data_IF_221697177038
#
_entry.id   IF_221697177038
#
_cell.length_a   1.000
_cell.length_b   1.000
_cell.length_c   1.000
_cell.angle_alpha   90.00
_cell.angle_beta   90.00
_cell.angle_gamma   90.00
#
_symmetry.space_group_name_H-M   'P 1'
#
loop_
_entity.id
_entity.type
_entity.pdbx_description
1 polymer ?
#
# COMPACT_ATOMS: atom_id res chain seq x y z
N UNK A 1 1.75 -1.43 26.92
CA UNK A 1 3.09 -0.65 26.35
C UNK A 1 2.82 -0.70 24.25
N UNK A 2 2.28 0.73 24.10
CA UNK A 2 1.78 0.64 22.58
C UNK A 2 2.66 1.67 21.86
N UNK A 3 3.68 2.54 22.86
CA UNK A 3 4.43 3.90 22.45
C UNK A 3 5.36 3.87 21.57
N UNK A 4 6.71 2.93 21.40
CA UNK A 4 7.48 2.50 20.62
C UNK A 4 7.39 2.16 19.64
N UNK A 5 6.40 1.46 19.12
CA UNK A 5 6.22 1.86 17.30
C UNK A 5 5.93 2.77 17.14
N UNK A 6 4.87 3.53 17.82
CA UNK A 6 4.46 4.35 17.28
C UNK A 6 5.36 5.47 16.84
N UNK A 7 6.14 5.62 18.10
CA UNK A 7 7.14 6.45 18.14
C UNK A 7 8.21 6.57 17.20
N UNK A 8 8.74 5.18 16.77
CA UNK A 8 9.67 4.36 15.72
C UNK A 8 9.06 5.19 14.36
N UNK A 9 7.43 5.35 13.82
CA UNK A 9 6.76 5.71 13.10
C UNK A 9 6.63 7.08 12.84
N UNK A 10 6.83 7.64 13.65
CA UNK A 10 6.65 9.29 14.05
C UNK A 10 7.79 9.73 13.62
N UNK A 11 8.67 9.53 13.88
CA UNK A 11 10.57 9.21 13.94
C UNK A 11 10.71 9.23 12.34
N UNK A 12 10.66 8.14 12.28
CA UNK A 12 10.45 7.60 10.38
C UNK A 12 9.55 8.98 9.50
N UNK A 13 8.33 9.26 9.91
CA UNK A 13 8.29 10.30 9.40
C UNK A 13 8.08 12.01 9.24
N UNK A 14 9.21 12.26 10.30
CA UNK A 14 9.80 13.37 10.65
C UNK A 14 11.41 13.54 9.71
N UNK A 15 12.15 12.38 9.87
CA UNK A 15 13.11 12.33 8.72
C UNK A 15 12.53 12.35 7.45
N UNK A 16 11.51 11.33 6.79
CA UNK A 16 11.34 11.05 5.41
C UNK A 16 10.21 12.10 5.05
N UNK A 17 10.20 12.91 4.75
CA UNK A 17 8.80 13.73 3.99
C UNK A 17 8.01 12.54 2.96
N UNK A 18 6.50 13.15 3.41
CA UNK A 18 5.70 11.93 2.59
C UNK A 18 6.17 12.17 0.79
N UNK A 19 6.53 13.00 0.51
CA UNK A 19 7.37 13.72 -1.02
C UNK A 19 8.27 12.62 -1.40
N UNK A 20 9.12 12.30 -0.48
CA UNK A 20 10.34 11.51 -0.59
C UNK A 20 10.39 9.77 -0.52
N UNK A 21 8.94 9.62 -0.07
CA UNK A 21 8.54 8.37 0.48
C UNK A 21 8.29 7.22 -0.88
N UNK A 22 8.42 6.01 -1.25
CA UNK A 22 8.66 5.54 -2.58
C UNK A 22 7.26 5.19 -2.93
N UNK A 23 6.55 5.32 -4.10
CA UNK A 23 5.11 4.98 -3.89
C UNK A 23 5.13 3.65 -3.70
N UNK A 24 3.62 3.31 -2.79
CA UNK A 24 3.28 1.73 -2.32
C UNK A 24 2.27 1.55 -3.18
N UNK A 25 2.04 0.14 -3.30
CA UNK A 25 1.57 -0.69 -4.20
C UNK A 25 -0.39 -0.08 -3.46
N UNK A 26 -0.48 -0.30 -2.29
CA UNK A 26 -1.25 0.53 -1.30
C UNK A 26 -2.01 1.86 -1.33
N UNK A 27 -3.10 1.86 -1.41
CA UNK A 27 -3.67 3.25 -1.01
C UNK A 27 -2.82 3.74 -0.06
N UNK A 28 -2.76 3.26 1.35
CA UNK A 28 -2.31 3.57 2.69
C UNK A 28 -0.83 2.73 2.20
N UNK A 29 0.36 3.95 2.89
CA UNK A 29 1.71 3.32 3.22
C UNK A 29 1.50 2.44 4.12
N UNK A 30 2.37 1.28 3.88
CA UNK A 30 3.19 0.25 5.08
C UNK A 30 3.11 1.20 6.60
N UNK A 31 3.52 2.33 6.56
CA UNK A 31 3.64 3.04 8.07
C UNK A 31 2.82 3.35 8.33
N UNK A 32 2.00 3.85 7.25
CA UNK A 32 0.32 4.66 8.00
C UNK A 32 -0.52 3.50 8.29
N UNK A 33 -0.50 2.76 7.41
CA UNK A 33 -1.49 1.10 8.18
C UNK A 33 -1.03 0.84 8.76
N UNK A 34 0.32 0.82 9.47
CA UNK A 34 0.82 0.43 10.52
C UNK A 34 0.28 1.22 11.69
N UNK A 35 0.58 2.57 12.01
CA UNK A 35 0.11 3.12 12.56
C UNK A 35 -1.09 3.35 12.81
N UNK A 36 -2.22 3.43 12.09
CA UNK A 36 -3.54 3.63 12.08
C UNK A 36 -4.31 2.22 13.22
N UNK A 37 -3.86 0.93 12.37
CA UNK A 37 -3.84 -0.22 13.13
C UNK A 37 -3.18 -0.65 14.33
N UNK A 38 -1.74 -0.19 15.02
CA UNK A 38 -1.34 -0.17 16.07
C UNK A 38 -2.24 1.03 17.23
N UNK A 39 -3.05 2.11 16.35
CA UNK A 39 -3.21 2.71 17.53
C UNK A 39 -4.50 2.23 18.25
N UNK A 40 -5.68 1.72 17.01
CA UNK A 40 -7.10 1.38 16.90
C UNK A 40 -6.95 -0.03 18.05
N UNK A 41 -6.04 -1.07 17.34
CA UNK A 41 -6.43 -2.56 17.63
C UNK A 41 -5.05 -2.85 18.59
N UNK A 42 -4.19 -2.08 18.75
CA UNK A 42 -2.47 -2.84 19.56
C UNK A 42 -1.55 -3.06 18.95
N UNK A 43 -0.42 -3.00 19.87
CA UNK A 43 0.72 -3.36 19.29
C UNK A 43 1.16 -5.16 18.52
N UNK A 44 0.68 -5.83 19.05
CA UNK A 44 0.50 -7.11 18.07
C UNK A 44 0.11 -7.31 17.44
N UNK A 45 -1.28 -6.21 16.88
CA UNK A 45 -2.19 -6.67 15.58
C UNK A 45 -1.12 -5.57 14.90
N UNK A 46 -0.50 -4.68 15.58
CA UNK A 46 0.11 -3.47 14.06
C UNK A 46 1.74 -4.45 13.37
N UNK A 47 1.93 -5.01 14.03
CA UNK A 47 3.00 -5.90 14.04
C UNK A 47 2.80 -7.49 13.47
N UNK A 48 1.94 -7.51 13.45
CA UNK A 48 0.76 -8.58 11.89
C UNK A 48 0.73 -8.25 10.80
N UNK A 49 -0.10 -6.84 10.90
CA UNK A 49 -0.29 -6.07 9.73
C UNK A 49 1.05 -5.54 9.10
N UNK A 50 2.22 -5.54 9.61
CA UNK A 50 3.74 -5.31 8.84
C UNK A 50 4.04 -5.97 8.26
N UNK A 51 4.37 -7.25 8.81
CA UNK A 51 4.84 -8.35 7.94
C UNK A 51 3.25 -8.74 7.19
N UNK A 52 2.67 -8.93 7.49
CA UNK A 52 1.44 -9.07 6.02
C UNK A 52 1.87 -8.26 4.83
N UNK A 53 2.13 -6.53 4.90
CA UNK A 53 2.37 -6.11 3.70
C UNK A 53 3.86 -6.09 3.65
N UNK A 54 4.62 -6.47 4.45
CA UNK A 54 5.97 -7.11 4.02
C UNK A 54 5.86 -7.98 2.92
N UNK A 55 4.99 -9.28 3.32
CA UNK A 55 5.13 -10.70 2.43
C UNK A 55 4.41 -10.25 1.76
N UNK A 56 3.48 -9.69 1.26
CA UNK A 56 2.69 -9.01 0.03
C UNK A 56 2.96 -8.03 -0.89
N UNK A 57 3.75 -6.78 -0.02
CA UNK A 57 4.06 -6.07 -1.36
C UNK A 57 5.00 -6.06 -1.99
N UNK A 58 5.74 -7.67 -2.04
CA UNK A 58 6.45 -8.26 -2.76
C UNK A 58 6.77 -7.77 -4.34
N UNK A 59 7.78 -7.33 -5.29
CA UNK A 59 7.97 -6.36 -6.46
C UNK A 59 6.81 -8.14 -7.70
N UNK A 60 7.35 -9.31 -7.47
CA UNK A 60 6.23 -10.22 -8.43
C UNK A 60 4.54 -10.33 -8.28
N UNK A 61 4.09 -8.50 -7.48
CA UNK A 61 2.88 -8.61 -8.29
C UNK A 61 2.37 -8.33 -9.52
N UNK A 62 1.41 -8.85 -10.12
CA UNK A 62 1.04 -8.67 -11.44
C UNK A 62 -0.36 -7.95 -11.52
N UNK A 63 -0.07 -7.04 -12.57
CA UNK A 63 -1.15 -5.82 -12.73
C UNK A 63 -2.24 -6.71 -13.94
N UNK A 64 -3.68 -6.51 -13.66
CA UNK A 64 -4.67 -7.28 -14.31
C UNK A 64 -5.75 -5.90 -14.57
N UNK A 65 -5.86 -5.86 -15.82
CA UNK A 65 -6.71 -4.77 -16.19
C UNK A 65 -7.90 -5.38 -16.59
N UNK A 66 -9.39 -5.10 -16.30
CA UNK A 66 -10.75 -5.56 -16.87
C UNK A 66 -11.24 -4.46 -17.24
N UNK A 67 -11.03 -4.52 -18.73
CA UNK A 67 -11.57 -3.91 -19.91
C UNK A 67 -13.07 -3.43 -19.90
N UNK A 68 -13.60 -4.23 -19.32
CA UNK A 68 -15.54 -4.43 -19.11
C UNK A 68 -15.85 -3.71 -17.87
N UNK A 69 -15.37 -3.07 -17.34
CA UNK A 69 -15.52 -2.31 -15.88
C UNK A 69 -14.78 -1.43 -15.94
N UNK A 70 -13.53 -1.15 -16.64
CA UNK A 70 -12.15 0.01 -16.66
C UNK A 70 -11.49 0.00 -15.51
N UNK A 71 -11.30 -1.08 -15.11
CA UNK A 71 -10.80 -1.27 -13.58
C UNK A 71 -9.17 -1.70 -13.57
N UNK A 72 -8.72 -1.81 -12.40
CA UNK A 72 -7.34 -1.81 -12.28
C UNK A 72 -7.44 -2.47 -11.19
N UNK A 73 -6.77 -4.26 -11.03
CA UNK A 73 -6.65 -4.98 -10.15
C UNK A 73 -5.36 -5.63 -9.58
N UNK A 74 -4.92 -5.68 -8.62
CA UNK A 74 -3.35 -5.87 -8.70
C UNK A 74 -2.88 -7.16 -7.56
N UNK A 75 -2.66 -8.42 -9.03
CA UNK A 75 -2.65 -9.91 -7.82
C UNK A 75 -1.36 -9.97 -6.93
N UNK A 76 -1.34 -9.66 -6.03
CA UNK A 76 -0.01 -9.99 -4.70
C UNK A 76 0.47 -11.64 -5.35
N UNK A 77 1.68 -11.24 -4.95
CA UNK A 77 2.71 -12.74 -4.85
C UNK A 77 1.96 -13.58 -3.97
N UNK A 78 1.15 -13.41 -2.76
CA UNK A 78 0.34 -14.29 -2.29
C UNK A 78 -1.28 -14.79 -3.19
N UNK A 79 -1.37 -14.51 -3.95
CA UNK A 79 -2.38 -14.59 -4.73
C UNK A 79 -3.80 -13.44 -4.56
N UNK A 80 -3.87 -12.74 -3.02
CA UNK A 80 -4.10 -11.53 -3.11
C UNK A 80 -4.70 -10.89 -3.88
N UNK A 81 -5.50 -10.64 -4.43
CA UNK A 81 -6.56 -9.79 -5.20
C UNK A 81 -6.34 -8.14 -4.32
N UNK A 82 -6.20 -7.28 -5.00
CA UNK A 82 -5.80 -5.59 -4.76
C UNK A 82 -7.41 -4.92 -5.54
N UNK A 83 -8.46 -4.52 -5.28
CA UNK A 83 -9.40 -3.79 -5.85
C UNK A 83 -8.66 -2.16 -6.19
N UNK A 84 -9.05 -1.88 -6.81
CA UNK A 84 -8.97 -0.39 -7.48
C UNK A 84 -8.91 0.47 -6.55
N UNK A 85 -9.62 0.32 -5.72
CA UNK A 85 -10.05 1.63 -4.25
C UNK A 85 -8.83 1.28 -3.22
N UNK A 86 -8.13 0.42 -3.10
CA UNK A 86 -7.14 -0.68 -2.17
C UNK A 86 -6.04 -0.32 -3.21
N UNK A 87 -5.65 0.25 -4.15
CA UNK A 87 -4.39 0.03 -5.00
C UNK A 87 -4.09 2.16 -4.89
N UNK A 88 -2.64 2.16 -4.56
CA UNK A 88 -2.09 3.93 -4.53
C UNK A 88 -2.66 4.26 -5.96
N UNK A 89 -3.17 5.38 -5.68
CA UNK A 89 -3.47 6.42 -6.41
C UNK A 89 -2.76 6.53 -7.80
N UNK A 90 -0.93 6.80 -7.65
CA UNK A 90 -0.59 7.08 -8.33
C UNK A 90 -0.19 6.07 -9.18
N UNK A 91 -0.27 4.88 -8.84
CA UNK A 91 -0.33 3.50 -9.72
C UNK A 91 -1.48 3.74 -10.64
N UNK A 92 -2.55 3.69 -9.96
CA UNK A 92 -4.08 3.65 -11.04
C UNK A 92 -3.70 5.07 -11.82
N UNK A 93 -3.34 6.43 -11.32
CA UNK A 93 -3.10 7.26 -12.59
C UNK A 93 -2.14 7.09 -13.60
N UNK A 94 -0.83 5.90 -13.39
CA UNK A 94 0.15 6.15 -14.48
C UNK A 94 -0.61 4.39 -15.23
N UNK A 95 -1.36 4.41 -14.99
CA UNK A 95 -1.83 2.95 -16.04
C UNK A 95 -2.94 3.24 -16.49
N UNK A 96 -3.91 4.50 -16.11
CA UNK A 96 -4.94 4.56 -16.66
C UNK A 96 -4.36 5.73 -18.09
N UNK A 97 -3.57 6.74 -17.72
CA UNK A 97 -2.72 7.69 -18.44
C UNK A 97 -2.20 6.90 -19.63
N UNK A 98 -1.55 5.58 -19.53
CA UNK A 98 -0.88 4.82 -20.74
C UNK A 98 -1.67 4.19 -21.79
N UNK A 99 -3.15 4.05 -21.06
CA UNK A 99 -4.53 3.37 -21.79
C UNK A 99 -4.83 4.66 -22.96
N UNK A 100 -4.73 6.06 -22.77
CA UNK A 100 -5.68 6.80 -23.45
C UNK A 100 -5.06 7.24 -24.55
N UNK A 101 -3.51 7.10 -24.52
CA UNK A 101 -2.75 6.88 -25.12
C UNK A 101 -2.70 5.93 -26.77
N UNK A 102 -3.18 4.95 -26.52
CA UNK A 102 -3.12 3.87 -27.53
C UNK A 102 -4.50 3.87 -28.51
N UNK A 103 -5.44 4.78 -27.81
CA UNK A 103 -5.94 5.37 -29.18
C UNK A 103 -6.25 6.21 -30.19
#
# INVERSE_FOLDING_TARGET
MKRFLLYFIKLYWLFIPANKRKTCIYHKSCSRHVYDITSEKGLFIGIKALATRIKTCRPNHKIIYQAKENTLLIKLSDGTILQQNEISENIVLAYTHTMISRD
#
